data_IF_776454383538
#
_entry.id   IF_776454383538
#
_cell.length_a   1.000
_cell.length_b   1.000
_cell.length_c   1.000
_cell.angle_alpha   90.00
_cell.angle_beta   90.00
_cell.angle_gamma   90.00
#
_symmetry.space_group_name_H-M   'P 1'
#
loop_
_entity.id
_entity.type
_entity.pdbx_description
1 polymer ?
#
# COMPACT_ATOMS: atom_id res chain seq x y z
N UNK A 1 8.07 5.62 7.45
CA UNK A 1 7.02 5.29 7.65
C UNK A 1 5.87 4.79 6.78
N UNK A 2 6.08 5.98 5.54
CA UNK A 2 5.28 5.95 4.37
C UNK A 2 4.99 4.19 3.40
N UNK A 3 5.87 4.08 3.26
CA UNK A 3 5.82 2.25 2.26
C UNK A 3 5.63 1.66 3.49
N UNK A 4 6.04 1.68 4.92
CA UNK A 4 5.51 0.71 5.74
C UNK A 4 3.88 0.74 6.13
N UNK A 5 3.80 2.16 5.95
CA UNK A 5 1.90 2.28 5.89
C UNK A 5 1.48 1.35 4.85
N UNK A 6 2.07 1.88 3.61
CA UNK A 6 1.19 0.94 2.27
C UNK A 6 1.10 -0.54 2.30
N UNK A 7 2.73 -1.20 2.91
CA UNK A 7 2.67 -2.59 2.92
C UNK A 7 1.67 -2.99 4.26
N UNK A 8 1.53 -2.42 5.43
CA UNK A 8 0.60 -2.91 6.37
C UNK A 8 -0.45 -3.01 5.77
N UNK A 9 -1.45 -1.56 5.01
CA UNK A 9 -2.46 -1.57 4.75
C UNK A 9 -2.81 -2.44 3.94
N UNK A 10 -2.26 -3.19 3.23
CA UNK A 10 -2.34 -4.28 1.76
C UNK A 10 -2.32 -5.89 3.03
N UNK A 11 -1.85 -5.63 4.27
CA UNK A 11 -1.99 -6.74 5.48
C UNK A 11 -3.38 -6.59 6.15
N UNK A 12 -3.72 -5.13 6.06
CA UNK A 12 -4.94 -5.34 6.62
C UNK A 12 -6.03 -6.22 5.91
N UNK A 13 -6.37 -5.46 4.48
CA UNK A 13 -7.41 -6.16 3.35
C UNK A 13 -7.05 -7.41 3.86
N UNK A 14 -5.92 -7.88 3.66
CA UNK A 14 -5.48 -9.39 3.17
C UNK A 14 -5.83 -10.11 4.76
N UNK A 15 -5.49 -9.33 6.13
CA UNK A 15 -6.32 -10.33 6.91
C UNK A 15 -7.78 -10.70 7.44
N UNK A 16 -8.97 -9.49 6.80
CA UNK A 16 -10.62 -9.34 6.55
C UNK A 16 -10.25 -10.44 5.15
N UNK A 17 -10.00 -10.23 3.91
CA UNK A 17 -10.26 -11.56 3.27
C UNK A 17 -9.71 -12.78 3.24
N UNK A 18 -8.83 -13.24 4.65
CA UNK A 18 -8.68 -14.75 4.84
C UNK A 18 -9.58 -15.19 5.58
N UNK A 19 -10.64 -14.46 5.76
CA UNK A 19 -11.49 -15.47 6.89
C UNK A 19 -12.62 -15.99 5.94
N UNK A 20 -12.76 -15.25 4.54
CA UNK A 20 -13.69 -15.81 3.42
C UNK A 20 -13.41 -17.11 3.03
N UNK A 21 -11.98 -17.70 3.43
CA UNK A 21 -11.69 -19.01 3.21
C UNK A 21 -11.99 -19.55 4.16
N UNK A 22 -11.75 -21.32 3.62
CA UNK A 22 -11.52 -22.06 4.79
C UNK A 22 -10.44 -22.03 5.40
N UNK A 23 -10.28 -23.28 6.79
CA UNK A 23 -9.47 -22.55 7.69
C UNK A 23 -8.38 -23.53 7.95
N UNK A 24 -7.34 -22.35 7.30
CA UNK A 24 -5.63 -23.36 6.95
C UNK A 24 -4.67 -22.33 7.26
N UNK A 25 -3.97 -22.49 8.39
CA UNK A 25 -3.06 -21.54 8.56
C UNK A 25 -2.14 -21.25 7.26
N UNK A 26 -1.51 -21.97 6.22
CA UNK A 26 -1.06 -22.17 5.48
C UNK A 26 -1.62 -20.83 4.11
N UNK A 27 -2.89 -21.71 4.20
CA UNK A 27 -3.95 -20.88 3.60
C UNK A 27 -4.01 -19.23 3.56
N UNK A 28 -3.97 -18.76 4.99
CA UNK A 28 -4.09 -17.46 5.27
C UNK A 28 -2.58 -16.44 5.60
N UNK A 29 -1.80 -17.47 5.46
CA UNK A 29 -0.07 -16.69 5.54
C UNK A 29 -0.01 -16.48 3.94
N UNK A 30 -0.54 -16.93 2.96
CA UNK A 30 -0.43 -16.76 1.67
C UNK A 30 -1.59 -15.39 1.57
N UNK A 31 -2.70 -15.72 1.86
CA UNK A 31 -3.26 -14.59 1.32
C UNK A 31 -2.62 -13.20 2.18
N UNK A 32 -2.02 -13.38 3.25
CA UNK A 32 -1.54 -12.12 4.00
C UNK A 32 -0.21 -11.63 3.44
N UNK A 33 1.13 -12.45 2.95
CA UNK A 33 1.66 -12.37 1.73
C UNK A 33 1.30 -11.80 0.34
N UNK A 34 0.15 -12.49 -0.30
CA UNK A 34 -0.92 -11.66 -1.74
C UNK A 34 -0.95 -10.02 -1.05
N UNK A 35 -1.23 -9.90 0.26
CA UNK A 35 -1.66 -8.53 0.39
C UNK A 35 -0.68 -7.73 0.53
N UNK A 36 0.43 -8.46 1.08
CA UNK A 36 1.40 -7.31 1.46
C UNK A 36 2.64 -6.80 -0.21
N UNK A 37 2.26 -7.93 -1.10
CA UNK A 37 2.79 -7.68 -1.77
C UNK A 37 2.01 -6.49 -2.64
N UNK A 38 0.72 -6.79 -2.76
CA UNK A 38 -0.31 -6.18 -3.47
C UNK A 38 -0.11 -4.47 -2.82
N UNK A 39 -0.23 -4.47 -1.66
CA UNK A 39 0.40 -3.09 -0.88
C UNK A 39 1.43 -2.38 -0.87
N UNK A 40 2.52 -3.43 -1.60
CA UNK A 40 4.30 -3.07 -1.70
C UNK A 40 4.13 -2.63 -3.32
N UNK A 41 3.40 -3.33 -4.29
CA UNK A 41 3.74 -3.27 -5.52
C UNK A 41 3.82 -1.51 -6.31
N UNK A 42 3.10 -1.09 -5.89
CA UNK A 42 2.75 0.00 -6.47
C UNK A 42 4.31 1.14 -6.57
N UNK A 43 4.70 1.01 -5.40
CA UNK A 43 6.23 1.40 -5.03
C UNK A 43 7.33 0.67 -5.83
N UNK A 44 7.18 -0.98 -6.47
CA UNK A 44 8.33 -1.29 -6.96
C UNK A 44 9.21 -0.81 -7.07
N UNK A 45 9.31 0.19 -7.93
CA UNK A 45 10.43 1.12 -8.71
C UNK A 45 11.23 2.28 -7.52
N UNK A 46 10.80 2.38 -6.14
CA UNK A 46 11.48 2.87 -5.09
C UNK A 46 12.84 2.03 -5.12
N UNK A 47 13.17 0.44 -5.57
CA UNK A 47 14.10 -0.25 -5.93
C UNK A 47 15.17 0.42 -6.86
N UNK A 48 14.64 1.76 -7.86
CA UNK A 48 15.71 2.58 -8.27
C UNK A 48 16.51 3.40 -8.09
N UNK A 49 15.74 3.75 -6.56
CA UNK A 49 16.60 4.76 -5.83
C UNK A 49 17.97 4.06 -4.46
N UNK A 50 17.29 2.95 -5.41
CA UNK A 50 18.76 1.62 -4.48
C UNK A 50 20.31 2.49 -5.07
N UNK A 51 21.41 2.89 -4.65
CA UNK A 51 22.61 2.94 -4.51
C UNK A 51 23.34 2.64 -5.36
N UNK A 52 23.11 0.86 -5.73
CA UNK A 52 23.59 0.25 -6.86
C UNK A 52 22.60 0.04 -7.87
N UNK A 53 22.07 0.68 -8.04
CA UNK A 53 20.35 0.40 -9.21
C UNK A 53 21.16 0.65 -10.56
N UNK A 54 21.73 1.86 -10.65
CA UNK A 54 22.52 2.30 -11.86
C UNK A 54 23.57 1.54 -12.15
N UNK A 55 24.53 0.83 -11.48
CA UNK A 55 25.54 0.07 -11.57
C UNK A 55 25.35 -1.18 -11.89
N UNK A 56 23.65 -1.35 -11.91
CA UNK A 56 23.76 -3.03 -11.83
C UNK A 56 22.61 -3.17 -12.58
N UNK A 57 20.98 -2.98 -11.82
CA UNK A 57 19.84 -2.90 -13.31
C UNK A 57 20.21 -1.84 -14.55
N UNK A 58 20.15 -0.55 -13.65
CA UNK A 58 20.80 0.14 -14.66
C UNK A 58 21.61 -0.27 -16.29
N UNK A 59 22.76 -0.71 -15.62
CA UNK A 59 23.75 -1.18 -17.02
C UNK A 59 23.25 -2.23 -16.95
N UNK A 60 22.49 -3.41 -16.37
CA UNK A 60 22.51 -4.81 -17.17
C UNK A 60 21.24 -4.12 -18.25
N UNK A 61 20.45 -3.14 -18.49
CA UNK A 61 19.41 -3.06 -19.36
C UNK A 61 19.72 -1.86 -20.47
N UNK A 62 20.58 -1.12 -20.33
CA UNK A 62 21.08 0.14 -20.56
C UNK A 62 20.39 0.98 -21.12
N UNK A 63 19.93 1.29 -19.75
CA UNK A 63 18.58 2.29 -19.19
C UNK A 63 19.36 3.44 -19.61
N UNK A 64 18.44 5.01 -20.28
CA UNK A 64 18.80 5.80 -20.30
C UNK A 64 19.15 7.07 -19.50
N UNK A 65 18.21 6.57 -18.63
CA UNK A 65 17.76 7.36 -17.51
C UNK A 65 18.37 6.45 -15.83
N UNK A 66 19.16 7.49 -15.17
CA UNK A 66 19.56 7.24 -14.04
C UNK A 66 18.30 7.10 -13.07
N UNK A 67 18.50 5.71 -11.91
CA UNK A 67 17.49 5.50 -11.71
C UNK A 67 16.50 6.55 -10.69
N UNK A 68 17.42 7.69 -10.07
CA UNK A 68 16.42 8.77 -9.22
C UNK A 68 15.70 9.42 -10.11
N UNK A 69 16.70 9.75 -12.16
CA UNK A 69 15.53 9.89 -12.37
C UNK A 69 14.44 9.32 -12.61
N UNK A 70 14.37 8.09 -13.13
CA UNK A 70 13.42 7.55 -12.98
C UNK A 70 11.92 7.26 -12.44
N UNK A 71 12.25 6.70 -10.91
CA UNK A 71 12.08 7.58 -10.11
C UNK A 71 10.81 8.63 -9.88
N UNK A 72 11.78 9.80 -10.35
CA UNK A 72 11.38 11.08 -10.19
C UNK A 72 10.58 11.31 -11.35
N UNK A 73 10.36 10.41 -12.42
CA UNK A 73 9.64 11.30 -13.36
C UNK A 73 8.35 10.13 -14.12
N UNK A 74 7.86 10.40 -15.04
CA UNK A 74 6.44 10.17 -15.04
C UNK A 74 6.22 9.42 -16.60
N UNK A 75 7.71 8.54 -16.82
CA UNK A 75 7.77 7.47 -17.81
C UNK A 75 6.34 6.24 -17.25
N UNK A 76 6.04 5.77 -18.67
CA UNK A 76 5.03 4.97 -18.76
C UNK A 76 5.40 3.67 -17.29
N UNK A 77 6.39 3.14 -17.24
CA UNK A 77 6.65 2.19 -16.41
C UNK A 77 7.70 2.52 -15.11
N UNK A 78 7.17 4.33 -14.53
CA UNK A 78 7.94 4.80 -13.55
C UNK A 78 6.62 4.51 -12.40
N UNK A 79 6.56 4.68 -10.89
CA UNK A 79 5.90 4.46 -10.31
C UNK A 79 4.84 5.21 -10.60
N UNK A 80 4.93 6.67 -11.38
CA UNK A 80 3.91 7.99 -11.14
C UNK A 80 3.19 7.26 -12.38
N UNK A 81 2.81 6.71 -13.39
CA UNK A 81 2.21 5.77 -14.40
C UNK A 81 1.53 4.61 -14.00
N UNK A 82 1.78 3.59 -15.14
CA UNK A 82 1.19 2.28 -15.02
C UNK A 82 0.83 2.00 -13.47
N UNK A 83 2.23 1.54 -12.18
CA UNK A 83 1.79 0.99 -11.27
C UNK A 83 0.70 1.72 -10.31
N UNK A 84 0.73 2.84 -11.00
CA UNK A 84 -0.46 3.60 -10.04
C UNK A 84 -1.88 3.96 -10.26
N UNK A 85 -2.30 2.94 -11.15
CA UNK A 85 -3.13 3.14 -12.03
C UNK A 85 -4.19 1.93 -11.17
N UNK A 86 -5.59 1.83 -11.47
CA UNK A 86 -6.20 1.03 -11.13
C UNK A 86 -6.05 -0.30 -12.51
N UNK A 87 -5.99 -0.02 -13.08
CA UNK A 87 -5.82 -1.12 -14.82
C UNK A 87 -4.17 -2.17 -14.15
N UNK A 88 -3.49 -1.54 -13.72
CA UNK A 88 -1.95 -2.11 -13.43
C UNK A 88 -2.66 -3.38 -11.75
N UNK A 89 -3.68 -2.96 -11.09
CA UNK A 89 -3.60 -3.37 -9.95
C UNK A 89 -4.54 -5.14 -10.49
N UNK A 90 -5.02 -5.06 -11.70
CA UNK A 90 -6.33 -6.01 -12.16
C UNK A 90 -5.21 -6.95 -13.07
N UNK A 91 -4.00 -6.08 -14.02
CA UNK A 91 -3.46 -6.60 -15.08
C UNK A 91 -2.49 -7.78 -14.49
N UNK A 92 -1.72 -7.49 -13.16
CA UNK A 92 -0.90 -8.34 -12.36
C UNK A 92 -1.56 -9.26 -11.38
N UNK A 93 -2.66 -8.31 -10.54
CA UNK A 93 -3.09 -9.60 -9.92
C UNK A 93 -3.70 -10.71 -11.11
N UNK A 94 -4.18 -10.57 -12.02
CA UNK A 94 -4.40 -11.75 -13.43
C UNK A 94 -3.02 -12.25 -13.66
N UNK A 95 -1.87 -11.80 -14.12
CA UNK A 95 -0.83 -12.61 -14.22
C UNK A 95 -0.13 -13.13 -12.72
N UNK A 96 -0.30 -12.57 -11.42
CA UNK A 96 -0.37 -13.69 -10.66
C UNK A 96 -0.98 -15.19 -10.46
N UNK A 97 -2.66 -14.76 -10.71
CA UNK A 97 -2.83 -15.64 -10.89
C UNK A 97 -2.90 -17.02 -11.41
N UNK A 98 -2.28 -16.41 -13.24
CA UNK A 98 -1.70 -17.38 -13.70
C UNK A 98 -0.50 -17.79 -13.46
N UNK A 99 0.48 -17.45 -13.29
CA UNK A 99 1.67 -17.84 -12.36
C UNK A 99 1.06 -19.37 -11.14
N UNK A 100 -0.02 -18.96 -10.50
CA UNK A 100 -0.65 -20.09 -9.54
C UNK A 100 -0.97 -20.93 -10.26
N UNK A 101 -1.30 -20.62 -11.32
CA UNK A 101 -1.95 -21.96 -12.27
C UNK A 101 -1.35 -22.60 -13.32
N UNK A 102 0.02 -21.37 -13.90
CA UNK A 102 1.06 -22.51 -14.40
C UNK A 102 1.76 -23.47 -13.53
N UNK A 103 2.49 -22.51 -12.22
CA UNK A 103 2.54 -23.61 -10.92
C UNK A 103 1.95 -24.99 -11.00
N UNK A 104 0.55 -25.22 -10.66
CA UNK A 104 0.01 -26.08 -10.72
C UNK A 104 -0.60 -26.86 -11.50
N UNK A 105 0.07 -26.56 -12.96
CA UNK A 105 -0.95 -27.63 -13.91
C UNK A 105 0.26 -28.71 -13.97
N UNK A 106 1.33 -28.97 -13.85
CA UNK A 106 2.03 -30.15 -13.42
C UNK A 106 1.51 -31.32 -12.43
N UNK A 107 0.99 -30.55 -11.38
CA UNK A 107 0.46 -31.83 -10.63
C UNK A 107 -0.95 -31.79 -10.55
N UNK A 108 -2.09 -30.84 -11.39
CA UNK A 108 -3.46 -30.83 -11.45
C UNK A 108 -3.97 -30.92 -12.74
N UNK A 109 -3.17 -31.97 -14.11
CA UNK A 109 -3.51 -32.44 -15.32
C UNK A 109 -5.12 -31.82 -15.59
N UNK A 110 -5.68 -32.36 -14.52
CA UNK A 110 -7.48 -32.66 -14.80
C UNK A 110 -8.23 -32.21 -14.10
N UNK A 111 -7.74 -30.89 -13.13
CA UNK A 111 -8.94 -29.94 -12.56
C UNK A 111 -9.36 -28.89 -13.74
N UNK A 112 -11.05 -29.06 -13.74
CA UNK A 112 -11.45 -27.97 -14.46
C UNK A 112 -11.01 -26.61 -14.25
N UNK A 113 -10.66 -25.67 -15.44
CA UNK A 113 -10.16 -24.34 -15.27
C UNK A 113 -11.39 -23.38 -14.27
N UNK A 114 -12.72 -23.56 -14.45
CA UNK A 114 -13.42 -23.13 -13.93
C UNK A 114 -13.24 -23.09 -12.29
N UNK A 115 -12.93 -24.44 -11.79
CA UNK A 115 -12.67 -25.22 -10.10
C UNK A 115 -11.49 -24.43 -9.83
N UNK A 116 -10.38 -24.41 -10.23
CA UNK A 116 -9.22 -23.40 -10.57
C UNK A 116 -9.71 -21.88 -10.42
N UNK A 117 -10.31 -21.09 -11.29
CA UNK A 117 -10.40 -20.15 -10.81
C UNK A 117 -11.78 -19.77 -9.41
N UNK A 118 -12.52 -20.47 -9.39
CA UNK A 118 -13.35 -20.52 -8.24
C UNK A 118 -12.73 -20.67 -6.24
N UNK A 119 -11.50 -21.38 -7.14
CA UNK A 119 -10.53 -21.87 -5.62
C UNK A 119 -9.33 -20.65 -5.23
N UNK A 120 -8.95 -19.85 -6.31
CA UNK A 120 -8.11 -18.56 -6.39
C UNK A 120 -8.28 -17.80 -6.37
N UNK A 121 -9.73 -17.22 -6.70
CA UNK A 121 -9.99 -16.25 -6.92
C UNK A 121 -9.77 -14.98 -5.99
N UNK A 122 -10.16 -16.14 -4.79
CA UNK A 122 -9.60 -15.16 -3.67
C UNK A 122 -7.84 -14.08 -3.89
N UNK A 123 -6.91 -14.62 -4.09
CA UNK A 123 -6.11 -14.50 -4.11
C UNK A 123 -5.98 -13.22 -4.62
N UNK A 124 -6.40 -12.97 -6.54
CA UNK A 124 -7.13 -11.85 -6.68
C UNK A 124 -7.50 -10.60 -6.48
N UNK A 125 -8.80 -11.22 -5.58
CA UNK A 125 -9.54 -9.80 -5.04
C UNK A 125 -8.53 -9.29 -3.91
N UNK A 126 -8.39 -10.39 -3.24
CA UNK A 126 -7.04 -9.68 -1.67
C UNK A 126 -6.31 -9.04 -2.51
N UNK A 127 -5.18 -9.41 -3.94
CA UNK A 127 -4.43 -8.46 -3.99
C UNK A 127 -4.77 -6.86 -5.13
N UNK A 128 -5.98 -7.35 -5.59
CA UNK A 128 -6.61 -5.65 -6.19
C UNK A 128 -6.78 -5.06 -4.97
N UNK A 129 -7.42 -5.56 -4.06
CA UNK A 129 -8.47 -4.59 -3.03
C UNK A 129 -6.46 -3.84 -1.82
N UNK A 130 -5.75 -4.41 -1.97
CA UNK A 130 -4.59 -4.34 -1.26
C UNK A 130 -4.01 -3.28 -1.90
N UNK A 131 -3.62 -3.39 -3.56
CA UNK A 131 -3.01 -2.55 -3.96
C UNK A 131 -4.18 -0.94 -3.98
N UNK A 132 -5.44 -1.01 -4.16
CA UNK A 132 -6.25 0.11 -4.09
C UNK A 132 -6.37 0.69 -2.68
N UNK A 133 -5.90 0.41 -1.63
CA UNK A 133 -5.80 0.75 -0.13
C UNK A 133 -4.62 1.32 -0.59
N UNK A 134 -3.30 0.88 -1.11
CA UNK A 134 -2.20 1.82 -1.29
C UNK A 134 -2.55 2.68 -2.21
N UNK A 135 -3.12 2.94 -3.53
CA UNK A 135 -3.39 4.36 -4.09
C UNK A 135 -4.28 5.10 -3.49
N UNK A 136 -5.39 4.43 -2.55
CA UNK A 136 -6.06 5.67 -1.72
C UNK A 136 -5.46 6.20 -0.55
N UNK A 137 -4.23 5.52 -0.41
CA UNK A 137 -3.59 6.46 0.72
C UNK A 137 -2.21 7.55 0.11
N UNK A 138 -2.24 7.27 -1.13
CA UNK A 138 -1.69 8.45 -1.90
C UNK A 138 -2.74 9.60 -2.64
N UNK A 139 -3.83 9.13 -3.05
CA UNK A 139 -4.64 10.39 -3.13
C UNK A 139 -4.54 11.69 -2.28
N UNK A 140 -4.67 11.73 -0.62
CA UNK A 140 -4.55 12.64 0.20
C UNK A 140 -3.00 13.55 -0.05
N UNK A 141 -1.89 12.54 -0.05
CA UNK A 141 -0.93 13.35 -0.30
C UNK A 141 -0.75 14.81 -1.30
N UNK A 142 0.18 16.00 -0.93
CA UNK A 142 0.57 16.81 -1.46
C UNK A 142 0.89 16.68 -3.11
N UNK A 143 0.70 17.27 -4.01
CA UNK A 143 0.94 17.17 -5.15
C UNK A 143 2.19 17.93 -5.53
N UNK A 144 3.11 18.46 -4.79
CA UNK A 144 4.14 18.61 -4.47
C UNK A 144 5.05 17.66 -5.00
N UNK A 145 4.81 16.64 -4.64
CA UNK A 145 6.14 15.48 -4.75
C UNK A 145 5.84 15.05 -5.88
N UNK A 146 4.42 14.57 -6.12
CA UNK A 146 3.90 13.80 -6.97
C UNK A 146 2.76 13.93 -8.78
N UNK A 147 2.49 15.18 -8.31
CA UNK A 147 0.96 15.79 -9.64
C UNK A 147 0.17 15.06 -9.26
N UNK A 148 0.08 13.97 -7.79
CA UNK A 148 -0.69 12.95 -8.54
C UNK A 148 -1.18 11.54 -8.99
N UNK A 149 -1.73 11.14 -8.64
CA UNK A 149 -1.07 9.68 -9.25
C UNK A 149 -2.32 9.60 -10.84
N UNK A 150 -1.89 8.36 -11.71
CA UNK A 150 -2.32 8.06 -13.09
C UNK A 150 -3.01 7.09 -12.70
N UNK A 151 -4.44 7.37 -12.06
CA UNK A 151 -5.47 6.51 -11.38
C UNK A 151 -6.46 5.45 -12.62
N UNK A 152 -6.26 6.05 -13.82
CA UNK A 152 -6.94 5.71 -14.99
C UNK A 152 -6.11 5.55 -16.05
N UNK A 153 -4.63 5.15 -15.81
CA UNK A 153 -3.84 5.24 -16.88
C UNK A 153 -4.30 4.21 -18.28
N UNK A 154 -4.06 4.58 -19.67
CA UNK A 154 -3.29 5.73 -20.11
C UNK A 154 -3.78 7.08 -20.30
N UNK A 155 -4.96 7.31 -19.65
CA UNK A 155 -5.37 9.44 -19.56
C UNK A 155 -4.03 9.85 -19.07
N UNK A 156 -4.14 10.73 -19.36
CA UNK A 156 -3.18 11.66 -19.11
C UNK A 156 -3.38 12.52 -17.96
N UNK A 157 -4.35 12.11 -17.34
CA UNK A 157 -5.06 12.97 -16.59
C UNK A 157 -4.62 11.95 -14.79
N UNK A 158 -3.74 13.39 -14.29
CA UNK A 158 -3.40 12.78 -12.97
C UNK A 158 -4.64 12.99 -11.43
N UNK A 159 -4.45 12.22 -10.93
CA UNK A 159 -5.97 12.42 -9.63
C UNK A 159 -5.18 12.34 -8.31
N UNK A 160 -5.49 13.11 -7.45
CA UNK A 160 -5.06 12.86 -6.33
C UNK A 160 -4.20 14.30 -6.05
N UNK A 161 -3.09 14.67 -4.61
CA UNK A 161 -2.34 15.44 -4.46
C UNK A 161 -3.14 16.79 -4.04
N UNK A 162 -4.09 15.58 -3.20
CA UNK A 162 -4.66 16.88 -2.17
C UNK A 162 -4.43 17.80 -1.33
N UNK A 163 -2.82 17.12 -0.64
CA UNK A 163 -2.27 17.76 0.36
C UNK A 163 -2.85 17.83 2.08
N UNK A 164 -3.92 16.97 1.80
CA UNK A 164 -4.32 16.73 3.40
C UNK A 164 -3.25 15.94 4.34
N UNK A 165 -2.35 14.99 3.82
CA UNK A 165 -1.52 14.19 4.75
C UNK A 165 -0.34 14.85 4.27
N UNK A 166 1.10 14.86 5.28
CA UNK A 166 2.10 14.41 4.79
C UNK A 166 2.60 13.10 4.44
N UNK A 167 3.47 12.88 2.81
CA UNK A 167 3.54 11.75 3.29
C UNK A 167 4.58 10.56 4.21
N UNK A 168 5.48 10.81 5.15
CA UNK A 168 6.73 10.75 5.81
C UNK A 168 5.82 9.81 7.40
N UNK A 169 5.07 10.60 8.03
CA UNK A 169 4.75 10.29 9.32
C UNK A 169 4.11 10.16 9.90
N UNK A 170 2.86 9.40 8.81
CA UNK A 170 1.02 9.65 9.00
C UNK A 170 0.80 8.45 10.45
N UNK A 171 1.68 8.56 11.87
CA UNK A 171 1.34 7.56 12.63
C UNK A 171 0.15 7.28 13.30
N UNK A 172 -0.79 8.25 13.34
CA UNK A 172 -2.36 7.66 13.40
C UNK A 172 -2.96 6.80 12.56
N UNK A 173 -2.82 6.93 11.32
CA UNK A 173 -3.34 6.16 10.11
C UNK A 173 -2.21 4.63 10.46
N UNK A 174 -1.39 4.95 10.37
CA UNK A 174 -0.43 3.49 10.62
C UNK A 174 -1.00 2.63 11.98
N UNK A 175 -1.10 3.22 12.72
CA UNK A 175 -1.32 2.43 13.70
C UNK A 175 -3.16 2.46 13.93
N UNK A 176 -3.76 2.61 13.44
CA UNK A 176 -5.36 2.60 12.62
C UNK A 176 -5.39 1.28 11.80
N UNK A 177 -4.32 1.34 11.02
CA UNK A 177 -4.28 -0.06 9.95
C UNK A 177 -3.35 -1.25 11.04
N UNK A 178 -2.90 -0.50 12.08
CA UNK A 178 -2.02 -2.10 12.84
C UNK A 178 -2.77 -2.63 13.75
N UNK A 179 -4.19 -1.84 14.44
CA UNK A 179 -4.94 -2.23 14.94
C UNK A 179 -5.82 -2.70 14.57
N UNK A 180 -6.15 -2.44 13.64
CA UNK A 180 -7.34 -3.01 12.30
C UNK A 180 -7.11 -4.82 12.24
N UNK A 181 -5.31 -5.26 11.46
CA UNK A 181 -4.84 -6.21 11.65
C UNK A 181 -5.03 -7.53 12.77
N UNK A 182 -4.62 -6.28 14.06
CA UNK A 182 -4.72 -7.06 14.80
C UNK A 182 -5.91 -7.71 15.30
N UNK A 183 -7.20 -6.73 15.45
CA UNK A 183 -7.99 -7.19 15.55
C UNK A 183 -8.88 -8.49 14.41
N UNK A 184 -8.72 -8.36 13.36
CA UNK A 184 -9.01 -9.08 12.32
C UNK A 184 -8.06 -10.60 12.45
N UNK A 185 -6.81 -10.92 12.69
CA UNK A 185 -6.40 -11.89 13.26
C UNK A 185 -6.80 -12.71 14.59
N UNK A 186 -7.61 -12.05 15.73
CA UNK A 186 -7.78 -12.04 16.60
C UNK A 186 -8.91 -12.44 17.04
N UNK A 187 -9.79 -11.76 16.92
CA UNK A 187 -11.09 -12.22 17.13
C UNK A 187 -11.99 -13.11 16.52
N UNK A 188 -11.82 -13.44 14.96
CA UNK A 188 -12.12 -14.18 14.57
C UNK A 188 -11.93 -15.66 14.97
N UNK A 189 -10.88 -15.88 15.44
CA UNK A 189 -9.93 -17.11 16.41
C UNK A 189 -11.28 -17.75 17.39
N UNK A 190 -12.19 -16.44 18.16
CA UNK A 190 -13.04 -16.84 19.55
C UNK A 190 -14.57 -16.61 18.47
N UNK A 191 -14.69 -15.51 17.58
CA UNK A 191 -16.22 -15.55 16.67
C UNK A 191 -16.32 -16.14 15.69
N UNK A 192 -16.16 -17.65 15.50
CA UNK A 192 -16.02 -18.71 14.49
C UNK A 192 -17.39 -18.32 12.97
N UNK A 193 -18.46 -18.49 13.93
CA UNK A 193 -19.51 -18.35 13.03
C UNK A 193 -19.81 -17.17 12.29
N UNK A 194 -19.76 -15.69 13.04
CA UNK A 194 -19.93 -14.81 12.36
C UNK A 194 -18.41 -13.78 11.57
N UNK A 195 -17.42 -14.86 11.98
CA UNK A 195 -16.03 -14.04 11.31
C UNK A 195 -15.85 -12.91 10.15
N UNK A 196 -16.34 -13.49 9.61
CA UNK A 196 -17.10 -12.49 7.73
C UNK A 196 -17.05 -11.09 8.12
N UNK A 197 -18.61 -11.24 8.96
CA UNK A 197 -18.96 -10.13 8.94
C UNK A 197 -18.38 -9.19 10.08
N UNK A 198 -17.70 -9.69 11.12
CA UNK A 198 -16.80 -8.80 11.94
C UNK A 198 -15.78 -8.08 11.28
N UNK A 199 -14.97 -9.09 10.76
CA UNK A 199 -13.86 -8.55 9.90
C UNK A 199 -14.29 -7.32 8.96
N UNK A 200 -15.12 -7.71 8.47
CA UNK A 200 -15.19 -6.25 7.19
C UNK A 200 -15.75 -5.50 7.89
N UNK A 201 -17.00 -5.52 8.88
CA UNK A 201 -17.20 -4.81 10.00
C UNK A 201 -16.02 -3.74 10.27
N UNK A 202 -15.10 -4.45 10.68
CA UNK A 202 -13.52 -3.69 11.76
C UNK A 202 -12.89 -3.12 10.42
N UNK A 203 -12.74 -3.43 9.46
CA UNK A 203 -12.35 -2.95 8.06
C UNK A 203 -12.85 -1.80 8.04
N UNK A 204 -13.94 -1.89 7.08
CA UNK A 204 -15.07 -0.86 7.14
C UNK A 204 -14.88 0.49 8.03
N UNK A 205 -14.77 0.24 9.09
CA UNK A 205 -14.83 0.75 10.19
C UNK A 205 -13.50 1.79 10.15
N UNK A 206 -12.40 0.89 10.27
CA UNK A 206 -11.05 1.38 10.24
C UNK A 206 -10.84 2.25 8.92
N UNK A 207 -11.38 2.39 7.55
CA UNK A 207 -11.89 2.74 6.98
C UNK A 207 -11.86 4.52 6.93
N UNK A 208 -13.23 4.34 7.50
CA UNK A 208 -14.15 5.56 7.97
C UNK A 208 -13.04 6.32 8.56
N UNK A 209 -12.77 5.52 9.97
CA UNK A 209 -11.78 6.45 10.85
C UNK A 209 -10.44 7.12 10.17
N UNK A 210 -9.89 6.52 9.03
CA UNK A 210 -9.05 6.92 8.67
C UNK A 210 -9.42 7.99 7.70
N UNK A 211 -10.50 7.86 6.84
CA UNK A 211 -10.95 8.96 5.96
C UNK A 211 -11.28 10.26 6.78
N UNK A 212 -12.19 10.37 8.29
CA UNK A 212 -12.20 11.07 9.37
C UNK A 212 -10.65 11.63 9.83
N UNK A 213 -9.80 11.12 9.68
CA UNK A 213 -8.01 11.14 10.47
C UNK A 213 -7.85 12.23 9.27
N UNK A 214 -8.04 11.84 7.84
CA UNK A 214 -7.15 12.45 6.65
C UNK A 214 -8.11 14.18 6.52
N UNK A 215 -9.30 14.24 6.53
CA UNK A 215 -10.36 15.60 6.05
C UNK A 215 -10.32 15.70 7.64
N UNK A 216 -9.64 15.56 8.96
CA UNK A 216 -9.59 16.84 9.53
C UNK A 216 -8.40 17.30 10.33
N UNK A 217 -7.26 17.35 9.31
CA UNK A 217 -6.22 18.12 9.22
C UNK A 217 -5.89 19.31 9.47
N UNK A 218 -5.73 19.76 10.53
CA UNK A 218 -5.28 21.14 10.34
C UNK A 218 -4.40 21.76 9.37
N UNK A 219 -3.66 21.22 8.89
CA UNK A 219 -2.54 21.48 7.68
C UNK A 219 -2.71 21.50 6.49
N UNK A 220 -2.57 22.14 5.37
CA UNK A 220 -2.44 22.30 3.87
C UNK A 220 -0.78 22.14 3.87
N UNK A 221 -0.56 20.26 3.23
CA UNK A 221 0.77 20.40 3.29
C UNK A 221 1.03 20.40 1.60
N UNK A 222 0.28 21.12 0.53
CA UNK A 222 0.65 21.57 -0.39
C UNK A 222 1.92 23.19 -0.34
N UNK A 223 2.62 22.47 -0.87
CA UNK A 223 3.71 23.18 -1.08
C UNK A 223 4.97 23.56 -2.62
N UNK A 224 5.38 24.93 -2.45
CA UNK A 224 6.21 24.87 -3.99
C UNK A 224 7.54 24.42 -3.96
N UNK A 225 8.35 23.92 -5.12
CA UNK A 225 9.51 22.93 -5.05
C UNK A 225 10.49 23.75 -4.57
N UNK A 226 10.40 25.14 -3.88
CA UNK A 226 11.77 25.89 -3.23
C UNK A 226 11.72 24.83 -1.69
N UNK A 227 12.94 24.15 -1.45
CA UNK A 227 13.47 23.60 -0.32
C UNK A 227 13.46 23.87 1.36
N UNK A 228 12.76 24.86 1.21
CA UNK A 228 12.81 26.02 2.49
C UNK A 228 11.01 25.29 2.91
N UNK A 229 10.37 24.71 2.33
CA UNK A 229 8.68 24.38 2.67
C UNK A 229 8.85 23.08 3.14
N UNK A 230 9.68 21.74 2.06
CA UNK A 230 9.69 20.99 2.66
C UNK A 230 10.01 20.54 4.44
N UNK A 231 11.38 21.43 5.05
CA UNK A 231 11.58 20.88 6.21
C UNK A 231 10.29 22.03 6.86
N UNK A 232 9.87 22.58 6.29
CA UNK A 232 8.32 23.12 7.03
C UNK A 232 7.38 22.59 7.24
N UNK A 233 6.92 21.85 6.48
CA UNK A 233 5.83 20.81 6.15
C UNK A 233 6.16 19.21 6.90
N UNK A 234 7.31 18.70 7.32
CA UNK A 234 7.62 18.09 7.56
C UNK A 234 7.34 18.24 9.24
N UNK A 235 7.87 19.14 9.66
CA UNK A 235 7.91 19.89 11.39
C UNK A 235 5.97 19.83 11.40
N UNK A 236 5.61 20.54 10.39
CA UNK A 236 4.36 20.58 10.90
C UNK A 236 3.19 19.14 11.28
N UNK A 237 3.63 18.38 10.39
CA UNK A 237 2.98 17.46 10.08
C UNK A 237 3.39 16.29 11.51
N UNK A 238 4.91 16.69 11.95
CA UNK A 238 5.38 15.97 13.08
C UNK A 238 4.23 17.07 14.56
N UNK A 239 4.20 18.16 14.34
CA UNK A 239 3.38 19.01 15.47
C UNK A 239 1.86 18.29 15.56
N UNK A 240 0.89 17.96 14.22
CA UNK A 240 0.49 17.41 13.84
C UNK A 240 -0.50 16.46 14.85
N UNK A 241 1.01 14.93 14.49
CA UNK A 241 0.82 13.74 14.78
C UNK A 241 1.31 14.24 16.63
N UNK A 242 1.54 14.81 16.76
CA UNK A 242 1.51 14.72 18.43
C UNK A 242 0.55 15.55 19.48
N UNK A 243 -0.14 16.77 18.56
CA UNK A 243 -1.59 17.17 18.58
C UNK A 243 -2.20 15.75 18.66
N UNK A 244 -2.68 14.55 17.70
CA UNK A 244 -3.18 13.49 17.77
C UNK A 244 -3.31 12.66 18.98
N UNK A 245 -1.69 11.93 18.79
CA UNK A 245 -1.58 11.06 19.53
C UNK A 245 -1.41 11.64 21.00
N UNK A 246 -1.26 12.92 21.37
CA UNK A 246 -0.40 13.24 22.58
C UNK A 246 1.13 12.76 22.61
N UNK A 247 1.36 13.20 23.46
CA UNK A 247 3.22 13.63 23.82
C UNK A 247 3.63 12.06 23.78
N UNK A 248 3.03 11.08 24.75
CA UNK A 248 3.61 9.79 24.97
C UNK A 248 3.60 9.00 23.83
N UNK A 249 2.48 8.19 23.08
CA UNK A 249 2.26 7.91 22.13
C UNK A 249 3.10 8.49 20.70
N UNK A 250 3.14 9.63 20.25
CA UNK A 250 4.48 9.76 19.61
C UNK A 250 5.48 10.27 20.08
N UNK A 251 6.10 9.95 21.16
CA UNK A 251 7.40 10.13 21.42
C UNK A 251 7.69 8.16 21.43
N UNK A 252 6.78 7.48 21.35
CA UNK A 252 7.44 5.69 21.02
C UNK A 252 6.96 6.07 19.41
N UNK A 253 6.29 6.24 18.99
CA UNK A 253 6.25 6.19 17.19
C UNK A 253 7.43 7.44 16.86
N UNK A 254 7.57 8.22 16.92
CA UNK A 254 8.90 8.60 16.21
C UNK A 254 10.17 8.49 16.92
N UNK A 255 10.51 7.60 18.13
CA UNK A 255 11.38 6.75 18.13
C UNK A 255 11.78 5.03 17.71
N UNK A 256 10.11 4.81 17.26
CA UNK A 256 10.23 3.37 16.40
C UNK A 256 10.93 4.07 14.81
N UNK A 257 10.19 5.15 13.98
CA UNK A 257 10.49 5.38 13.56
C UNK A 257 12.18 6.52 13.08
N UNK A 258 12.65 6.57 13.69
CA UNK A 258 13.89 7.14 13.73
C UNK A 258 14.50 5.90 14.59
N UNK A 259 14.22 4.45 14.44
CA UNK A 259 15.06 3.34 14.46
C UNK A 259 14.98 2.10 13.21
N UNK A 260 13.97 2.73 12.09
CA UNK A 260 13.98 2.13 10.81
C UNK A 260 15.36 2.74 10.29
N UNK A 261 15.61 1.34 9.71
CA UNK A 261 17.32 1.41 8.90
C UNK A 261 17.21 1.84 7.21
N UNK A 262 15.65 2.34 7.07
CA UNK A 262 15.51 2.20 5.26
C UNK A 262 15.19 4.13 5.58
N UNK A 263 16.69 4.58 4.43
CA UNK A 263 16.80 5.59 4.75
C UNK A 263 16.07 5.41 3.03
N UNK A 264 15.61 6.67 2.73
CA UNK A 264 14.92 6.35 1.06
C UNK A 264 15.22 8.12 1.07
#
# INVERSE_FOLDING_TARGET
MDILTHAISGVAIASCTSTFTKPSVKGKCKILAIGLIGGILPDIDAISMWSKFDSTIGHLFNLPASGKIIYSSKYWYSHHAFFHSLLASVCIGLFILLLIYLSNFKSNKTLPTTTFIKSNVIYLITFVLAYWAHLAGDLPTPSSSWGGIAFFWPSGNYIGGYGKIWWWNNYDIFLLILLSIIINLTIPVFIREKRKYVTTIVLSLTLILISIQINNREYNYNYSTSKGQYAEMEQKSKEEQKRILGNKLYSYMAWFDGKMKFYF
#
